data_IF_041650653287
#
_entry.id   IF_041650653287
#
_cell.length_a   1.000
_cell.length_b   1.000
_cell.length_c   1.000
_cell.angle_alpha   90.00
_cell.angle_beta   90.00
_cell.angle_gamma   90.00
#
_symmetry.space_group_name_H-M   'P 1'
#
loop_
_entity.id
_entity.type
_entity.pdbx_description
1 polymer ?
#
# COMPACT_ATOMS: atom_id res chain seq x y z
N UNK A 1 -20.96 25.79 4.13
CA UNK A 1 -19.61 24.89 5.26
C UNK A 1 -20.58 23.70 5.72
N UNK A 2 -21.68 23.20 5.27
CA UNK A 2 -22.22 21.86 5.08
C UNK A 2 -21.47 21.31 3.96
N UNK A 3 -21.31 21.83 2.52
CA UNK A 3 -21.22 21.08 1.83
C UNK A 3 -19.10 20.87 1.45
N UNK A 4 -18.66 21.54 2.58
CA UNK A 4 -17.22 20.84 2.74
C UNK A 4 -17.43 19.74 3.75
N UNK A 5 -18.22 19.60 4.57
CA UNK A 5 -18.24 18.48 5.60
C UNK A 5 -18.58 17.18 4.71
N UNK A 6 -20.01 17.69 3.72
CA UNK A 6 -20.18 15.91 3.03
C UNK A 6 -18.67 15.87 2.00
N UNK A 7 -18.11 16.46 1.59
CA UNK A 7 -17.02 16.64 0.84
C UNK A 7 -16.28 15.73 1.26
N UNK A 8 -15.45 16.19 2.73
CA UNK A 8 -14.56 15.86 3.54
C UNK A 8 -15.08 13.83 4.07
N UNK A 9 -16.60 14.09 4.21
CA UNK A 9 -16.93 12.34 4.80
C UNK A 9 -17.16 11.50 4.38
N UNK A 10 -18.19 12.31 2.91
CA UNK A 10 -18.52 10.83 2.36
C UNK A 10 -17.95 11.30 0.29
N UNK A 11 -17.07 12.84 0.16
CA UNK A 11 -16.19 12.21 -1.02
C UNK A 11 -14.62 12.17 -0.98
N UNK A 12 -14.16 12.04 0.06
CA UNK A 12 -13.09 12.25 0.16
C UNK A 12 -12.45 10.40 -0.19
N UNK A 13 -11.30 10.36 -0.84
CA UNK A 13 -10.21 9.37 -1.24
C UNK A 13 -10.56 9.08 0.49
N UNK A 14 -9.75 7.18 0.10
CA UNK A 14 -9.20 6.81 1.14
C UNK A 14 -7.88 7.30 1.87
N UNK A 15 -7.80 7.31 3.09
CA UNK A 15 -6.74 8.28 4.19
C UNK A 15 -6.65 7.04 5.12
N UNK A 16 -5.18 6.85 5.59
CA UNK A 16 -5.04 6.19 7.20
C UNK A 16 -5.53 7.07 8.50
N UNK A 17 -5.53 8.05 8.27
CA UNK A 17 -6.17 8.68 9.46
C UNK A 17 -7.27 9.21 9.46
N UNK A 18 -8.22 8.76 8.53
CA UNK A 18 -9.75 9.10 8.76
C UNK A 18 -10.36 7.34 9.01
N UNK A 19 -11.21 7.30 10.68
CA UNK A 19 -11.92 6.64 10.63
C UNK A 19 -13.07 5.76 10.21
N UNK A 20 -13.40 5.36 8.67
CA UNK A 20 -14.54 4.59 8.38
C UNK A 20 -14.52 3.47 7.44
N UNK A 21 -15.49 2.93 8.60
CA UNK A 21 -16.00 1.59 8.38
C UNK A 21 -16.66 1.24 6.54
N UNK A 22 -17.30 2.11 6.11
CA UNK A 22 -17.57 2.50 5.18
C UNK A 22 -16.53 2.54 3.73
N UNK A 23 -15.10 2.41 4.16
CA UNK A 23 -13.99 2.34 3.02
C UNK A 23 -13.12 2.03 3.69
N UNK A 24 -13.06 0.09 3.28
CA UNK A 24 -12.15 -0.43 4.54
C UNK A 24 -11.27 -0.73 3.03
N UNK A 25 -9.81 -0.03 3.24
CA UNK A 25 -8.62 0.35 2.67
C UNK A 25 -7.90 -0.56 1.71
N UNK A 26 -7.75 -2.14 2.15
CA UNK A 26 -7.82 -3.20 1.45
C UNK A 26 -8.64 -3.31 0.23
N UNK A 27 -9.75 -3.25 0.73
CA UNK A 27 -10.52 -3.09 -1.02
C UNK A 27 -10.24 -2.22 -1.92
N UNK A 28 -10.12 -0.78 -1.50
CA UNK A 28 -9.66 -0.07 -2.25
C UNK A 28 -8.00 -0.36 -2.98
N UNK A 29 -6.94 -0.88 -2.41
CA UNK A 29 -5.90 -1.12 -2.71
C UNK A 29 -6.02 -2.02 -3.82
N UNK A 30 -6.97 -3.59 -3.69
CA UNK A 30 -7.54 -4.55 -4.63
C UNK A 30 -8.24 -3.93 -5.62
N UNK A 31 -8.60 -3.04 -5.54
CA UNK A 31 -9.83 -2.45 -6.77
C UNK A 31 -8.31 -1.33 -7.55
N UNK A 32 -7.54 -0.97 -7.06
CA UNK A 32 -6.33 0.13 -7.39
C UNK A 32 -5.28 -1.00 -8.13
N UNK A 33 -4.95 -2.34 -7.64
CA UNK A 33 -4.32 -3.10 -8.67
C UNK A 33 -4.96 -3.95 -9.60
N UNK A 34 -6.57 -4.32 -9.15
CA UNK A 34 -7.56 -4.81 -10.44
C UNK A 34 -7.19 -4.03 -11.62
N UNK A 35 -7.34 -2.51 -11.37
CA UNK A 35 -7.44 -1.29 -12.54
C UNK A 35 -6.05 -1.33 -13.22
N UNK A 36 -4.86 -1.49 -12.25
CA UNK A 36 -3.74 -1.11 -12.89
C UNK A 36 -3.17 -1.91 -14.38
N UNK A 37 -4.09 -3.50 -13.95
CA UNK A 37 -3.79 -4.71 -14.00
C UNK A 37 -1.91 -5.29 -13.36
N UNK A 38 -1.79 -4.80 -12.11
CA UNK A 38 -0.68 -5.11 -11.53
C UNK A 38 -0.49 -6.77 -11.37
N UNK A 39 1.27 -6.95 -11.47
CA UNK A 39 1.44 -7.94 -11.62
C UNK A 39 1.92 -8.39 -9.88
N UNK A 40 2.35 -7.48 -9.20
CA UNK A 40 2.64 -7.06 -8.06
C UNK A 40 2.34 -5.80 -7.16
N UNK A 41 2.42 -5.50 -6.19
CA UNK A 41 2.34 -4.28 -5.23
C UNK A 41 3.66 -3.91 -4.54
N UNK A 42 4.12 -2.78 -4.25
CA UNK A 42 4.88 -2.48 -3.32
C UNK A 42 3.66 -1.54 -2.69
N UNK A 43 4.32 -1.86 -0.92
CA UNK A 43 3.40 -1.39 0.27
C UNK A 43 4.29 -0.73 0.77
N UNK A 44 4.94 0.79 0.31
CA UNK A 44 4.94 1.61 1.37
C UNK A 44 5.14 2.12 2.62
N UNK A 45 5.77 2.54 3.06
CA UNK A 45 5.39 3.68 4.74
C UNK A 45 6.31 4.19 4.70
N UNK A 46 6.37 5.56 5.45
CA UNK A 46 7.09 6.01 6.04
C UNK A 46 7.01 6.06 7.40
N UNK A 47 8.66 5.71 7.95
CA UNK A 47 9.14 5.43 9.06
C UNK A 47 8.14 6.50 9.95
N UNK A 48 7.69 5.80 11.59
CA UNK A 48 6.60 6.95 12.20
C UNK A 48 6.07 7.56 11.74
N UNK A 49 5.12 6.83 11.00
CA UNK A 49 4.07 6.91 10.30
C UNK A 49 2.62 5.97 11.05
N UNK A 50 2.65 5.82 11.56
CA UNK A 50 1.76 5.02 12.34
C UNK A 50 0.40 4.68 11.70
N UNK A 51 0.19 5.50 11.89
CA UNK A 51 -1.46 5.24 10.34
C UNK A 51 -1.06 4.70 9.74
N UNK A 52 -0.29 5.08 8.69
CA UNK A 52 0.39 4.08 7.25
C UNK A 52 0.89 3.08 7.90
N UNK A 53 1.40 2.45 9.18
CA UNK A 53 2.30 1.23 9.46
C UNK A 53 1.63 -0.02 9.67
N UNK A 54 0.21 1.11 10.41
CA UNK A 54 -1.20 -0.10 10.93
C UNK A 54 -1.84 -0.50 9.19
N UNK A 55 -1.66 0.41 8.34
CA UNK A 55 -2.47 0.01 7.21
C UNK A 55 -2.04 -1.41 6.19
N UNK A 56 -0.36 -1.19 6.46
CA UNK A 56 0.12 -2.69 6.20
C UNK A 56 -0.33 -3.81 6.45
N UNK A 57 -0.85 -3.99 7.89
CA UNK A 57 -1.63 -5.33 8.37
C UNK A 57 -3.06 -5.76 7.59
N UNK A 58 -3.34 -5.06 7.22
CA UNK A 58 -4.75 -4.95 6.24
C UNK A 58 -4.59 -5.49 4.70
N UNK A 59 -3.27 -4.73 4.19
CA UNK A 59 -2.86 -4.44 3.15
C UNK A 59 -2.46 -5.94 2.95
N UNK A 60 -1.31 -6.35 3.55
CA UNK A 60 -0.37 -7.79 2.99
C UNK A 60 -1.18 -8.31 3.59
N UNK A 61 -2.23 -8.83 4.47
CA UNK A 61 -3.02 -10.14 4.37
C UNK A 61 -4.48 -10.18 3.31
N UNK A 62 -4.71 -8.78 2.98
CA UNK A 62 -5.88 -9.50 1.63
C UNK A 62 -4.83 -9.46 0.43
N UNK A 63 -3.32 -8.93 0.32
CA UNK A 63 -2.85 -9.64 -1.04
C UNK A 63 -2.36 -10.60 -0.62
N UNK A 64 -1.85 -11.54 0.15
CA UNK A 64 -1.61 -13.24 0.75
C UNK A 64 -3.03 -13.65 0.00
N UNK A 65 -4.22 -13.13 0.71
CA UNK A 65 -5.29 -14.02 0.60
C UNK A 65 -5.77 -14.39 -0.72
N UNK A 66 -4.91 -13.11 -1.45
CA UNK A 66 -5.27 -13.44 -3.43
C UNK A 66 -4.55 -13.69 -4.24
N UNK A 67 -3.42 -14.14 -3.31
CA UNK A 67 -2.55 -14.73 -4.10
C UNK A 67 -1.39 -13.54 -5.04
N UNK A 68 -1.53 -12.29 -4.84
CA UNK A 68 -0.81 -11.25 -5.14
C UNK A 68 0.86 -10.77 -4.74
N UNK A 69 1.63 -11.00 -5.32
CA UNK A 69 2.89 -10.91 -5.05
C UNK A 69 2.82 -9.29 -4.43
N UNK A 70 3.59 -9.29 -3.25
CA UNK A 70 4.00 -7.98 -2.76
C UNK A 70 5.31 -8.13 -2.04
N UNK A 71 5.66 -6.57 -1.97
CA UNK A 71 6.88 -6.23 -1.26
C UNK A 71 6.47 -4.62 -0.11
N UNK A 72 7.06 -5.10 1.06
CA UNK A 72 6.72 -4.03 2.30
C UNK A 72 8.10 -3.29 2.41
N UNK A 73 7.94 -2.03 2.19
CA UNK A 73 9.33 -1.20 2.55
C UNK A 73 8.42 -0.04 3.58
N UNK A 74 9.94 0.44 4.42
CA UNK A 74 9.76 2.12 4.96
C UNK A 74 10.45 2.73 4.45
N UNK A 75 10.56 3.78 4.73
CA UNK A 75 11.37 4.44 4.23
C UNK A 75 11.07 5.78 5.29
N UNK A 76 12.52 6.66 5.14
CA UNK A 76 12.48 8.16 6.12
C UNK A 76 12.37 9.24 4.41
N UNK A 77 12.02 10.20 4.98
CA UNK A 77 12.13 11.57 4.23
C UNK A 77 13.11 11.73 3.64
N UNK A 78 14.12 11.87 5.13
CA UNK A 78 15.58 12.36 5.00
C UNK A 78 17.17 11.56 4.47
N UNK A 79 16.28 10.04 4.63
CA UNK A 79 16.78 9.16 3.87
C UNK A 79 18.35 9.79 3.13
N UNK A 80 19.65 9.34 2.94
CA UNK A 80 20.37 9.78 1.57
C UNK A 80 20.85 8.31 1.12
N UNK A 81 20.52 7.34 1.31
CA UNK A 81 21.32 5.79 0.87
C UNK A 81 20.01 4.90 1.25
N UNK A 82 20.33 4.56 -0.67
CA UNK A 82 18.89 3.26 -0.51
C UNK A 82 19.50 1.87 -1.35
N UNK A 83 20.83 1.82 -1.00
CA UNK A 83 21.12 0.59 -1.14
C UNK A 83 20.87 -0.75 -0.88
N UNK A 84 20.13 -0.61 0.29
CA UNK A 84 19.50 -1.73 0.98
C UNK A 84 18.27 -2.19 0.66
N UNK A 85 17.56 -0.77 -0.21
CA UNK A 85 16.32 -0.57 -0.30
C UNK A 85 16.70 -1.41 -1.63
N UNK A 86 17.76 -0.71 -2.31
CA UNK A 86 17.71 -1.55 -4.28
C UNK A 86 17.70 -3.19 -3.88
N UNK A 87 18.80 -3.32 -3.56
CA UNK A 87 19.14 -5.23 -3.16
C UNK A 87 17.58 -5.76 -2.88
N UNK A 88 17.01 -5.45 -1.88
CA UNK A 88 15.57 -5.94 -1.58
C UNK A 88 14.78 -5.83 -2.39
N UNK A 89 14.40 -4.35 -3.52
CA UNK A 89 13.89 -4.60 -4.25
C UNK A 89 14.57 -5.68 -5.95
N UNK A 90 15.26 -5.65 -5.77
CA UNK A 90 16.06 -6.53 -6.69
C UNK A 90 15.57 -7.95 -6.73
N UNK A 91 16.09 -8.41 -5.62
CA UNK A 91 15.37 -10.05 -5.06
C UNK A 91 14.09 -10.25 -5.28
N UNK A 92 13.33 -8.69 -5.01
CA UNK A 92 11.78 -9.04 -5.41
C UNK A 92 11.44 -9.17 -6.38
N UNK A 93 11.71 -8.42 -7.55
CA UNK A 93 12.12 -8.43 -8.96
C UNK A 93 12.43 -9.65 -9.39
N UNK A 94 13.61 -10.27 -8.99
CA UNK A 94 14.30 -12.02 -9.31
C UNK A 94 12.78 -12.69 -8.91
N UNK A 95 12.78 -13.25 -7.71
CA UNK A 95 11.27 -14.01 -7.29
C UNK A 95 10.18 -13.74 -8.53
N UNK A 96 9.72 -12.47 -8.63
CA UNK A 96 8.64 -12.33 -9.56
C UNK A 96 9.30 -13.07 -10.64
N UNK A 97 9.76 -12.98 -11.59
CA UNK A 97 10.30 -13.61 -12.70
C UNK A 97 10.56 -14.69 -12.58
N UNK A 98 10.98 -15.57 -11.66
CA UNK A 98 11.00 -16.93 -11.95
C UNK A 98 9.72 -17.65 -11.44
N UNK A 99 8.85 -17.60 -10.35
CA UNK A 99 7.98 -18.03 -10.04
C UNK A 99 6.67 -17.88 -11.49
N UNK A 100 6.77 -16.88 -12.29
CA UNK A 100 6.08 -16.76 -13.81
C UNK A 100 6.51 -18.15 -14.83
N UNK A 101 7.63 -18.58 -14.66
CA UNK A 101 8.15 -19.57 -15.31
C UNK A 101 7.32 -20.96 -15.39
#
# INVERSE_FOLDING_TARGET
MADLAEAYISRSTYSPVQHDNNKPKELMLLERVNRARADAVIVAAAKMCEPGLEEQVAYTSALDEKGIAFFVTEFEENMTSFEQLETQVETFLENLLFAQA
#
